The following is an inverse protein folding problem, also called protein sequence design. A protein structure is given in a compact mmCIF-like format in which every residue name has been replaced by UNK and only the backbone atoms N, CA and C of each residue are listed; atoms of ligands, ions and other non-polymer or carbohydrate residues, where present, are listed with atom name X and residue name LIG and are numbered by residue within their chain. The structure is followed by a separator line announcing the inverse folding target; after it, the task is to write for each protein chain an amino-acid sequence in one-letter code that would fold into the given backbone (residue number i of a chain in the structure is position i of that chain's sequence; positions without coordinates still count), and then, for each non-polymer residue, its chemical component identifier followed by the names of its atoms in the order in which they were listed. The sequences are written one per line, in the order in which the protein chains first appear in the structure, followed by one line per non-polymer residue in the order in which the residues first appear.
data_IF_267952347170
#
_entry.id   IF_267952347170
#
_cell.length_a   1.000
_cell.length_b   1.000
_cell.length_c   1.000
_cell.angle_alpha   90.00
_cell.angle_beta   90.00
_cell.angle_gamma   90.00
#
_symmetry.space_group_name_H-M   'P 1'
#
loop_
_entity.id
_entity.type
_entity.pdbx_description
1 polymer ?
#
# COMPACT_ATOMS: atom_id res chain seq x y z
N UNK A 1 7.76 19.54 16.39
CA UNK A 1 7.64 19.78 15.07
C UNK A 1 8.23 18.85 14.42
N UNK A 2 7.39 18.02 13.70
CA UNK A 2 8.29 16.74 13.45
C UNK A 2 8.80 16.70 11.36
N UNK A 3 10.02 17.72 11.50
CA UNK A 3 10.86 17.69 10.49
C UNK A 3 11.66 16.72 9.86
N UNK A 4 10.80 15.39 9.85
CA UNK A 4 11.36 14.53 9.51
C UNK A 4 11.44 13.96 7.83
N UNK A 5 11.22 13.17 7.03
CA UNK A 5 11.28 12.65 6.11
C UNK A 5 9.79 11.79 6.11
N UNK A 6 9.38 11.33 4.43
CA UNK A 6 8.40 10.37 4.88
C UNK A 6 9.97 9.41 4.10
N UNK A 7 9.98 7.63 4.63
CA UNK A 7 10.90 6.94 4.09
C UNK A 7 9.56 5.49 3.77
N UNK A 8 9.33 5.71 2.78
CA UNK A 8 9.23 4.54 1.50
C UNK A 8 10.21 3.52 1.81
N UNK A 9 10.15 2.15 2.20
CA UNK A 9 11.17 1.05 2.00
C UNK A 9 10.26 -0.63 1.53
N UNK A 10 10.66 0.23 0.48
CA UNK A 10 10.14 -0.97 -0.84
C UNK A 10 11.79 -1.95 -1.04
N UNK A 11 12.23 -3.23 -0.66
CA UNK A 11 13.50 -3.89 -0.84
C UNK A 11 13.45 -4.56 -2.28
N UNK A 12 12.57 -4.84 -2.93
CA UNK A 12 12.94 -5.58 -3.95
C UNK A 12 11.94 -5.13 -5.03
N UNK A 13 13.27 -4.22 -5.59
CA UNK A 13 12.44 -3.42 -7.02
C UNK A 13 12.24 -3.93 -8.02
N UNK A 14 12.21 -3.45 -9.61
CA UNK A 14 11.44 -4.46 -10.26
C UNK A 14 11.41 -3.52 -11.85
N UNK A 15 12.06 -4.12 -12.71
CA UNK A 15 11.66 -3.81 -13.83
C UNK A 15 9.97 -4.46 -14.17
N UNK A 16 8.94 -3.26 -14.68
CA UNK A 16 7.80 -3.66 -14.73
C UNK A 16 8.11 -3.35 -16.53
N UNK A 17 7.43 -4.90 -17.28
CA UNK A 17 7.22 -5.14 -18.55
C UNK A 17 5.81 -5.22 -18.34
N UNK A 18 4.99 -4.08 -19.56
CA UNK A 18 4.28 -4.74 -20.05
C UNK A 18 3.70 -5.01 -21.30
N UNK A 19 3.53 -6.56 -21.54
CA UNK A 19 3.09 -7.36 -22.98
C UNK A 19 2.06 -7.57 -23.46
N UNK A 20 1.60 -6.71 -24.36
CA UNK A 20 0.45 -6.22 -24.61
C UNK A 20 -0.53 -7.13 -25.33
N UNK A 21 -0.85 -8.00 -25.40
CA UNK A 21 -1.93 -8.43 -26.69
C UNK A 21 -2.24 -7.85 -27.42
N UNK A 22 -2.94 -8.19 -28.62
CA UNK A 22 -4.13 -7.80 -29.45
C UNK A 22 -5.69 -7.75 -28.76
N UNK A 23 -6.43 -6.42 -28.93
CA UNK A 23 -7.35 -6.43 -29.00
C UNK A 23 -8.68 -7.60 -27.80
N UNK A 24 -8.16 -8.54 -29.07
CA UNK A 24 -9.05 -9.81 -29.19
C UNK A 24 -8.30 -10.78 -28.57
N UNK A 25 -7.06 -10.72 -27.91
CA UNK A 25 -5.98 -11.64 -27.99
C UNK A 25 -6.18 -12.32 -26.24
N UNK A 26 -5.79 -13.70 -26.06
CA UNK A 26 -5.80 -14.36 -25.18
C UNK A 26 -4.52 -15.02 -24.63
N UNK A 27 -4.12 -15.09 -23.47
CA UNK A 27 -3.27 -15.95 -23.31
C UNK A 27 -3.36 -17.42 -23.21
N UNK A 28 -3.05 -18.36 -24.33
CA UNK A 28 -3.11 -19.42 -23.96
C UNK A 28 -1.61 -20.31 -23.82
N UNK A 29 -1.76 -21.19 -22.97
CA UNK A 29 -0.44 -21.46 -22.48
C UNK A 29 -0.01 -22.90 -23.76
N UNK A 30 1.00 -23.21 -24.17
CA UNK A 30 1.49 -23.46 -25.19
C UNK A 30 1.55 -23.00 -26.67
N UNK A 31 1.14 -22.12 -26.38
CA UNK A 31 1.04 -21.17 -27.65
C UNK A 31 2.01 -20.19 -28.03
N UNK A 32 2.38 -19.64 -29.24
CA UNK A 32 3.29 -18.39 -29.26
C UNK A 32 2.59 -17.39 -29.47
N UNK A 33 2.76 -16.83 -28.63
CA UNK A 33 2.14 -15.02 -28.72
C UNK A 33 3.02 -14.18 -29.10
N UNK A 34 2.64 -13.20 -29.81
CA UNK A 34 2.72 -11.59 -30.30
C UNK A 34 2.45 -10.51 -29.91
N UNK A 35 3.48 -9.63 -29.12
CA UNK A 35 2.62 -8.51 -28.59
C UNK A 35 2.30 -7.83 -29.58
N UNK A 36 1.02 -6.69 -29.38
CA UNK A 36 0.73 -5.53 -30.54
C UNK A 36 2.08 -4.36 -29.95
N UNK A 37 1.95 -4.45 -28.79
CA UNK A 37 3.26 -3.16 -27.83
C UNK A 37 3.84 -3.80 -26.92
N UNK A 38 5.30 -3.51 -26.55
CA UNK A 38 5.58 -3.84 -25.12
C UNK A 38 5.90 -2.57 -24.77
N UNK A 39 5.42 -2.17 -23.16
CA UNK A 39 5.92 -0.79 -22.52
C UNK A 39 6.80 -1.08 -21.18
N UNK A 40 7.77 -0.64 -20.91
CA UNK A 40 8.73 -0.79 -19.69
C UNK A 40 8.14 0.43 -18.69
N UNK A 41 8.46 0.27 -17.55
CA UNK A 41 8.16 1.26 -16.00
C UNK A 41 9.11 0.31 -15.33
N UNK A 42 8.56 1.53 -14.07
CA UNK A 42 9.10 0.59 -12.74
C UNK A 42 8.10 -0.19 -12.10
N UNK A 43 8.58 -1.15 -11.31
CA UNK A 43 7.61 -1.70 -10.61
C UNK A 43 7.99 -2.73 -9.38
N UNK A 44 7.09 -2.44 -8.25
CA UNK A 44 7.96 -3.48 -6.76
C UNK A 44 7.17 -1.63 -5.76
N UNK A 45 6.43 -2.74 -4.87
CA UNK A 45 5.42 -2.24 -3.98
C UNK A 45 5.49 -0.49 -3.34
N UNK A 46 7.58 -0.48 -2.80
CA UNK A 46 7.68 0.30 -2.39
C UNK A 46 7.76 1.73 -3.53
N UNK A 47 7.87 1.52 -4.49
CA UNK A 47 8.42 1.92 -6.12
C UNK A 47 7.15 2.83 -6.49
N UNK A 48 5.68 1.34 -6.63
CA UNK A 48 4.65 1.83 -6.83
C UNK A 48 3.82 2.93 -6.11
N UNK A 49 4.37 2.76 -4.42
CA UNK A 49 3.37 3.69 -3.54
C UNK A 49 4.14 5.15 -3.42
N UNK A 50 5.70 4.96 -3.93
CA UNK A 50 5.90 6.68 -4.21
C UNK A 50 5.52 7.14 -5.65
N UNK A 51 5.53 6.32 -6.54
CA UNK A 51 4.56 6.63 -8.00
C UNK A 51 2.92 7.47 -7.31
N UNK A 52 2.23 6.93 -6.59
CA UNK A 52 0.97 7.00 -6.53
C UNK A 52 1.34 8.17 -5.43
N UNK A 53 2.43 8.92 -4.54
CA UNK A 53 2.61 10.36 -3.79
C UNK A 53 2.71 11.13 -4.58
N UNK A 54 3.07 10.86 -5.86
CA UNK A 54 3.87 12.03 -6.81
C UNK A 54 2.65 12.28 -7.90
N UNK A 55 1.98 11.52 -7.84
CA UNK A 55 0.57 11.77 -8.60
C UNK A 55 -0.54 12.62 -8.00
N UNK A 56 -0.29 12.67 -6.25
CA UNK A 56 -0.74 13.33 -5.28
C UNK A 56 -0.57 14.52 -4.81
N UNK A 57 0.52 14.98 -5.71
CA UNK A 57 1.57 15.84 -5.67
C UNK A 57 1.86 16.10 -4.05
N UNK A 58 2.29 15.15 -2.92
CA UNK A 58 2.38 15.16 -2.32
C UNK A 58 3.44 16.13 -1.30
N UNK A 59 3.36 16.82 -0.50
CA UNK A 59 4.33 18.08 -0.37
C UNK A 59 5.06 17.83 0.82
N UNK A 60 5.42 16.05 1.27
CA UNK A 60 6.45 15.72 2.30
C UNK A 60 7.45 15.58 1.18
N UNK A 61 8.82 15.63 1.77
CA UNK A 61 10.07 15.19 1.20
C UNK A 61 9.82 13.75 1.50
N UNK A 62 9.32 12.69 0.67
CA UNK A 62 9.75 11.45 0.33
C UNK A 62 11.09 10.61 -0.14
N UNK A 63 11.62 9.69 0.58
CA UNK A 63 12.94 9.07 0.28
C UNK A 63 12.31 7.69 0.39
N UNK A 64 13.24 6.73 -1.25
CA UNK A 64 13.04 5.03 -1.52
C UNK A 64 14.37 4.61 -0.42
N UNK A 65 14.02 3.76 0.44
CA UNK A 65 15.05 2.70 0.87
C UNK A 65 14.66 1.59 0.42
N UNK A 66 15.75 1.37 -0.69
CA UNK A 66 15.66 -0.12 -1.68
C UNK A 66 16.84 -0.60 -2.31
N UNK A 67 16.73 -1.41 -2.44
CA UNK A 67 17.99 -2.44 -3.38
C UNK A 67 17.71 -1.93 -5.10
N UNK A 68 18.27 -1.34 -5.72
CA UNK A 68 17.90 -1.22 -7.60
C UNK A 68 19.32 -1.93 -7.63
N UNK A 69 19.34 -3.09 -8.30
CA UNK A 69 20.70 -3.90 -9.37
C UNK A 69 21.06 -2.94 -10.31
N UNK A 70 22.14 -2.83 -10.02
CA UNK A 70 23.57 -2.26 -11.16
C UNK A 70 23.31 -3.34 -12.48
N UNK A 71 23.49 -2.07 -13.72
CA UNK A 71 23.18 -2.71 -15.14
C UNK A 71 22.11 -2.30 -15.91
N UNK A 72 21.69 -2.37 -16.85
CA UNK A 72 20.73 -1.80 -18.27
C UNK A 72 19.29 -1.47 -17.04
N UNK A 73 18.57 -3.03 -16.92
CA UNK A 73 17.40 -2.64 -16.54
C UNK A 73 16.97 -2.16 -15.04
N UNK A 74 18.23 -2.12 -14.16
CA UNK A 74 18.07 -1.50 -12.94
C UNK A 74 19.11 0.16 -12.98
N UNK A 75 19.58 0.37 -14.27
CA UNK A 75 19.73 2.09 -14.47
C UNK A 75 18.56 2.37 -15.27
N UNK A 76 17.73 1.61 -16.09
CA UNK A 76 16.46 2.03 -16.95
C UNK A 76 15.67 2.89 -15.31
N UNK A 77 15.66 2.22 -14.78
CA UNK A 77 14.12 1.55 -13.34
C UNK A 77 14.71 2.81 -12.13
N UNK A 78 16.23 3.25 -12.00
CA UNK A 78 16.77 4.29 -11.27
C UNK A 78 16.27 5.91 -11.90
N UNK A 79 16.87 5.77 -13.35
CA UNK A 79 16.79 7.20 -13.79
C UNK A 79 15.49 7.45 -14.10
N UNK A 80 14.10 6.07 -14.32
CA UNK A 80 13.06 6.46 -14.35
C UNK A 80 12.37 6.92 -13.21
N UNK A 81 13.05 6.36 -11.59
CA UNK A 81 12.42 6.60 -10.24
C UNK A 81 13.38 8.33 -9.92
N UNK A 82 14.56 9.22 -10.66
CA UNK A 82 14.84 10.07 -10.63
C UNK A 82 14.40 11.17 -11.48
N UNK A 83 13.85 10.94 -12.93
CA UNK A 83 13.03 11.73 -13.39
C UNK A 83 11.79 12.26 -12.68
N UNK A 84 10.94 11.16 -12.06
CA UNK A 84 9.76 11.40 -11.16
C UNK A 84 10.20 11.97 -10.14
N UNK A 85 10.94 11.92 -9.52
CA UNK A 85 11.22 12.02 -7.67
C UNK A 85 12.46 12.96 -7.23
N UNK A 86 13.42 13.30 -8.27
CA UNK A 86 14.48 13.83 -8.01
C UNK A 86 15.75 12.90 -7.04
N UNK A 87 17.00 13.26 -7.41
CA UNK A 87 17.59 12.46 -6.75
C UNK A 87 17.97 12.56 -4.89
N UNK A 88 17.35 13.62 -4.94
CA UNK A 88 17.22 13.66 -3.24
C UNK A 88 16.59 12.76 -2.49
N UNK A 89 15.64 12.18 -2.85
CA UNK A 89 14.00 10.83 -2.88
C UNK A 89 15.48 9.42 -3.42
N UNK A 90 16.20 9.74 -3.32
CA UNK A 90 17.35 8.00 -4.55
C UNK A 90 18.20 8.01 -3.07
N UNK A 91 18.49 9.07 -2.25
CA UNK A 91 19.67 8.85 -1.77
C UNK A 91 19.94 7.39 -0.58
N UNK A 92 18.81 7.08 -0.04
CA UNK A 92 18.52 5.84 0.71
C UNK A 92 18.76 4.61 -0.42
N UNK A 93 18.57 4.81 -1.57
CA UNK A 93 18.84 3.50 -2.50
C UNK A 93 20.05 3.08 -2.84
N UNK A 94 20.19 1.85 -2.68
CA UNK A 94 21.72 0.71 -2.86
C UNK A 94 21.63 0.17 -4.27
N UNK A 95 22.98 0.02 -5.05
CA UNK A 95 23.26 -0.22 -6.00
C UNK A 95 23.63 -1.63 -6.11
N UNK A 96 23.40 -2.73 -5.86
CA UNK A 96 23.99 -4.29 -5.94
C UNK A 96 24.35 -4.25 -7.15
N UNK A 97 25.17 -5.37 -7.01
CA UNK A 97 26.11 -5.41 -8.39
C UNK A 97 25.45 -6.82 -9.01
N UNK A 98 24.37 -7.63 -8.25
CA UNK A 98 23.83 -8.50 -8.67
C UNK A 98 22.48 -7.76 -9.40
N UNK A 99 21.61 -8.52 -10.42
CA UNK A 99 20.87 -8.26 -11.37
C UNK A 99 19.24 -8.30 -10.21
N UNK A 100 18.93 -7.25 -10.64
CA UNK A 100 17.22 -6.92 -9.80
C UNK A 100 16.16 -7.98 -11.26
N UNK A 101 15.26 -8.43 -10.25
CA UNK A 101 14.27 -9.09 -11.29
C UNK A 101 13.60 -7.96 -11.87
N UNK A 102 12.97 -8.87 -13.04
CA UNK A 102 11.70 -7.88 -14.03
C UNK A 102 10.46 -8.92 -13.92
N UNK A 103 9.21 -7.82 -13.62
CA UNK A 103 7.79 -8.21 -13.40
C UNK A 103 7.73 -8.27 -15.19
N UNK A 104 6.99 -9.03 -15.40
CA UNK A 104 6.02 -9.24 -17.02
C UNK A 104 4.63 -9.29 -16.91
N UNK A 105 3.67 -8.63 -16.69
CA UNK A 105 2.82 -8.20 -17.10
C UNK A 105 1.96 -8.42 -18.15
N UNK A 106 1.15 -9.86 -18.81
CA UNK A 106 0.50 -9.98 -20.48
C UNK A 106 -0.74 -9.62 -20.12
N UNK A 107 -0.96 -8.51 -20.49
CA UNK A 107 -2.48 -7.81 -20.46
C UNK A 107 -3.04 -8.21 -21.85
N UNK A 108 -4.30 -8.98 -21.59
CA UNK A 108 -4.89 -9.74 -22.67
C UNK A 108 -6.63 -8.95 -22.80
N UNK A 109 -7.82 -9.16 -23.50
CA UNK A 109 -8.78 -9.12 -23.33
C UNK A 109 -9.83 -8.30 -22.46
N UNK A 110 -9.60 -9.65 -21.58
CA UNK A 110 -10.28 -9.57 -20.38
C UNK A 110 -9.52 -10.00 -19.33
N UNK A 111 -7.99 -10.23 -19.12
CA UNK A 111 -7.03 -10.66 -17.82
C UNK A 111 -5.98 -10.15 -18.13
N UNK A 112 -5.48 -9.92 -17.15
CA UNK A 112 -3.53 -9.98 -17.15
C UNK A 112 -2.96 -10.99 -16.19
N UNK A 113 -2.36 -11.38 -16.67
CA UNK A 113 -1.51 -12.49 -15.98
C UNK A 113 -0.10 -11.55 -15.86
N UNK A 114 0.86 -12.18 -14.48
CA UNK A 114 1.60 -11.63 -13.95
C UNK A 114 2.84 -12.78 -13.96
N UNK A 115 4.08 -13.16 -14.47
CA UNK A 115 5.08 -13.18 -14.32
C UNK A 115 6.29 -12.62 -13.58
N UNK A 116 6.59 -12.98 -12.42
CA UNK A 116 7.82 -12.73 -11.67
C UNK A 116 8.87 -13.73 -11.51
N UNK A 117 10.07 -12.79 -12.18
CA UNK A 117 11.27 -13.08 -12.10
C UNK A 117 11.92 -12.91 -10.61
N UNK A 118 12.88 -13.85 -10.47
CA UNK A 118 13.83 -14.15 -8.88
C UNK A 118 14.90 -12.75 -8.96
N UNK A 119 14.54 -12.30 -8.07
CA UNK A 119 15.93 -11.11 -7.45
C UNK A 119 17.32 -11.87 -7.34
N UNK A 120 18.29 -11.59 -8.00
CA UNK A 120 19.27 -12.27 -7.17
C UNK A 120 19.51 -11.95 -5.63
N UNK A 121 20.76 -12.44 -5.12
CA UNK A 121 21.05 -12.05 -3.54
C UNK A 121 21.56 -10.92 -3.16
N UNK A 122 21.17 -10.24 -2.08
CA UNK A 122 21.59 -9.14 -1.45
C UNK A 122 23.01 -9.78 -0.12
N UNK A 123 24.18 -9.01 -0.90
CA UNK A 123 24.94 -8.97 0.54
C UNK A 123 24.94 -8.91 1.75
N UNK A 124 25.44 -9.66 2.81
CA UNK A 124 25.52 -8.58 4.15
C UNK A 124 26.10 -7.04 3.85
N UNK A 125 27.09 -6.99 2.92
CA UNK A 125 27.84 -5.54 2.80
C UNK A 125 26.59 -5.02 2.41
N UNK A 126 25.73 -5.14 1.46
CA UNK A 126 24.70 -4.29 0.69
C UNK A 126 23.44 -3.84 2.16
N UNK A 127 22.82 -4.89 2.46
CA UNK A 127 22.43 -4.24 3.96
C UNK A 127 22.88 -3.82 4.84
N UNK A 128 24.17 -3.70 5.21
CA UNK A 128 24.61 -2.74 5.88
C UNK A 128 25.22 -1.52 5.45
N UNK A 129 25.62 -1.19 3.82
CA UNK A 129 25.07 -0.21 3.51
C UNK A 129 23.82 0.98 3.75
N UNK A 130 22.78 0.07 3.20
CA UNK A 130 21.55 0.51 3.38
C UNK A 130 21.03 0.93 5.13
N UNK A 131 21.33 0.27 5.83
CA UNK A 131 21.27 0.31 7.13
C UNK A 131 22.14 1.62 7.72
N UNK A 132 23.62 1.86 6.80
CA UNK A 132 23.92 3.18 7.12
C UNK A 132 23.29 4.20 6.75
N UNK A 133 23.34 4.29 5.62
CA UNK A 133 22.25 5.55 5.10
C UNK A 133 21.29 5.90 5.80
N UNK A 134 20.49 5.07 6.39
CA UNK A 134 19.23 5.26 6.95
C UNK A 134 19.92 6.03 8.58
N UNK A 135 20.62 5.84 9.37
CA UNK A 135 20.93 5.91 10.39
C UNK A 135 21.84 7.81 10.63
N UNK A 136 21.46 8.44 9.35
CA UNK A 136 21.57 9.60 9.65
C UNK A 136 19.83 10.52 9.19
N UNK A 137 18.89 9.31 9.28
CA UNK A 137 17.32 9.89 8.78
C UNK A 137 16.80 10.21 9.90
N UNK A 138 15.81 10.59 10.17
CA UNK A 138 14.50 10.99 10.77
C UNK A 138 13.69 10.64 10.48
N UNK A 139 12.60 9.87 10.66
CA UNK A 139 11.12 9.28 9.39
C UNK A 139 9.79 10.45 10.40
N UNK A 140 9.26 10.89 9.63
CA UNK A 140 7.70 11.97 10.12
C UNK A 140 6.93 10.49 9.83
N UNK A 141 6.84 9.57 8.64
CA UNK A 141 6.09 8.92 8.17
C UNK A 141 6.81 7.47 7.59
N UNK A 142 6.58 6.40 7.88
CA UNK A 142 6.80 5.19 7.50
C UNK A 142 6.08 4.64 6.60
N UNK A 143 6.56 3.48 5.44
CA UNK A 143 6.03 2.69 4.66
C UNK A 143 6.83 1.59 4.52
N UNK A 144 6.36 0.44 4.97
CA UNK A 144 7.16 -0.74 4.76
C UNK A 144 6.36 -1.50 4.11
N UNK A 145 6.94 -1.45 2.88
CA UNK A 145 5.53 -2.47 1.62
C UNK A 145 6.57 -3.45 0.55
N UNK A 146 5.58 -4.89 0.57
CA UNK A 146 6.31 -5.49 -0.23
C UNK A 146 7.28 -6.44 0.46
N UNK A 147 7.74 -7.59 -0.68
CA UNK A 147 9.08 -8.47 0.03
C UNK A 147 10.17 -8.06 0.16
N UNK A 148 11.18 -8.77 0.88
CA UNK A 148 12.65 -8.69 0.68
C UNK A 148 13.27 -9.46 -0.67
N UNK A 149 14.43 -8.81 -1.24
CA UNK A 149 15.11 -10.01 -2.05
C UNK A 149 15.42 -10.84 -1.01
N UNK A 150 16.25 -12.02 -1.76
CA UNK A 150 16.74 -12.89 -1.34
C UNK A 150 18.35 -12.49 -0.64
N UNK A 151 18.64 -13.15 0.60
CA UNK A 151 19.77 -12.20 1.17
C UNK A 151 19.85 -11.58 2.43
N UNK A 152 18.45 -10.65 2.17
CA UNK A 152 18.30 -10.22 3.58
C UNK A 152 17.72 -10.75 4.65
N UNK A 153 17.81 -10.55 6.10
CA UNK A 153 17.65 -10.88 7.17
C UNK A 153 15.99 -10.47 7.37
N UNK A 154 15.20 -11.64 8.27
CA UNK A 154 13.95 -11.37 8.43
C UNK A 154 13.37 -10.12 8.97
N UNK A 155 14.43 -9.89 10.01
CA UNK A 155 14.62 -8.63 10.73
C UNK A 155 14.78 -7.49 10.45
N UNK A 156 15.07 -7.64 9.06
CA UNK A 156 15.73 -6.18 8.27
C UNK A 156 14.45 -4.59 8.52
N UNK A 157 13.53 -5.18 8.19
CA UNK A 157 12.50 -4.19 8.67
C UNK A 157 12.32 -3.67 10.03
N UNK A 158 12.55 -4.87 10.68
CA UNK A 158 12.55 -4.48 12.20
C UNK A 158 13.98 -3.54 12.62
N UNK A 159 14.88 -3.55 12.00
CA UNK A 159 16.15 -3.10 12.36
C UNK A 159 15.88 -1.75 11.78
N UNK A 160 15.20 -1.24 10.39
CA UNK A 160 15.14 -0.34 10.06
C UNK A 160 13.97 0.41 10.90
N UNK A 161 12.91 0.58 11.02
CA UNK A 161 12.38 0.77 12.02
C UNK A 161 12.96 1.07 13.69
N UNK A 162 13.86 0.46 13.80
CA UNK A 162 14.69 1.00 15.02
C UNK A 162 15.58 1.93 14.94
N UNK A 163 15.57 2.17 14.08
CA UNK A 163 17.03 2.94 13.81
C UNK A 163 16.06 4.60 12.87
N UNK A 164 15.18 4.45 12.29
CA UNK A 164 14.59 5.80 12.08
C UNK A 164 13.57 6.35 12.37
N UNK A 165 12.06 5.42 13.20
CA UNK A 165 11.43 5.59 14.17
C UNK A 165 11.60 6.31 15.02
N UNK A 166 10.98 7.49 15.33
CA UNK A 166 10.61 8.82 16.50
C UNK A 166 9.25 8.43 17.55
N UNK A 167 8.90 8.76 18.71
CA UNK A 167 7.67 8.86 19.43
C UNK A 167 7.01 9.05 18.67
N UNK A 168 6.92 9.96 17.71
CA UNK A 168 5.85 10.41 16.91
C UNK A 168 5.57 10.02 15.08
N UNK A 169 6.61 9.02 14.69
CA UNK A 169 6.63 8.16 13.52
C UNK A 169 5.35 7.55 13.20
N UNK A 170 4.36 8.26 12.40
CA UNK A 170 3.31 7.06 11.68
C UNK A 170 3.82 5.92 11.32
N UNK A 171 3.47 4.53 11.22
CA UNK A 171 3.43 3.95 10.40
C UNK A 171 2.55 2.98 9.48
N UNK A 172 2.70 2.75 8.49
CA UNK A 172 2.08 2.07 8.01
C UNK A 172 2.80 0.61 7.08
N UNK A 173 2.43 -0.33 7.52
CA UNK A 173 2.94 -1.66 7.12
C UNK A 173 2.18 -2.57 6.27
N UNK A 174 2.48 -2.54 5.38
CA UNK A 174 1.82 -3.25 3.49
C UNK A 174 3.15 -4.66 3.00
N UNK A 175 2.87 -5.32 3.98
CA UNK A 175 4.10 -6.57 4.25
C UNK A 175 3.45 -7.38 5.57
N UNK A 176 3.48 -8.91 4.70
CA UNK A 176 3.59 -9.99 5.95
C UNK A 176 4.84 -10.55 5.53
N UNK A 177 5.62 -10.49 5.53
CA UNK A 177 7.13 -10.74 5.31
C UNK A 177 7.74 -9.87 6.55
N UNK A 178 8.33 -10.67 7.21
CA UNK A 178 9.47 -10.06 8.35
C UNK A 178 8.38 -9.14 9.04
N UNK A 179 6.84 -9.51 9.95
CA UNK A 179 5.75 -8.58 10.43
C UNK A 179 5.82 -9.06 11.70
N UNK A 180 6.34 -10.16 12.35
CA UNK A 180 6.77 -10.38 13.42
C UNK A 180 7.58 -10.04 14.22
N UNK A 181 8.63 -9.76 13.16
CA UNK A 181 9.84 -9.12 14.07
C UNK A 181 9.66 -7.68 13.92
N UNK A 182 8.97 -6.94 12.96
CA UNK A 182 8.47 -5.47 13.20
C UNK A 182 7.62 -5.35 13.73
N UNK A 183 7.06 -6.36 14.51
CA UNK A 183 5.52 -6.08 15.33
C UNK A 183 6.28 -5.76 16.33
N UNK A 184 7.24 -6.91 17.10
CA UNK A 184 7.84 -6.49 18.17
C UNK A 184 8.81 -5.87 18.47
N UNK A 185 9.40 -5.14 17.59
CA UNK A 185 9.99 -4.13 17.53
C UNK A 185 9.24 -3.08 17.65
N UNK A 186 8.09 -2.80 16.88
CA UNK A 186 7.31 -1.89 17.39
C UNK A 186 6.79 -1.23 19.12
N UNK A 187 6.58 -2.98 19.48
CA UNK A 187 6.31 -2.91 20.80
C UNK A 187 6.72 -2.99 21.67
N UNK A 188 8.37 -3.16 21.69
CA UNK A 188 9.06 -2.48 22.62
C UNK A 188 9.87 -1.20 23.01
N UNK A 189 8.93 -0.51 22.16
CA UNK A 189 9.02 1.26 22.19
C UNK A 189 8.59 1.79 23.00
N UNK A 190 9.10 2.36 24.38
CA UNK A 190 8.72 3.11 25.34
C UNK A 190 7.73 3.96 25.14
N UNK A 191 7.60 5.04 23.19
CA UNK A 191 6.92 5.47 23.29
C UNK A 191 7.20 4.75 21.18
N UNK A 192 6.15 5.09 20.66
CA UNK A 192 5.81 5.33 19.49
C UNK A 192 4.90 5.95 18.87
N UNK A 193 4.65 6.31 17.72
CA UNK A 193 3.99 7.34 16.68
C UNK A 193 2.73 5.77 16.89
N UNK A 194 1.68 6.51 15.83
CA UNK A 194 0.42 4.91 15.63
C UNK A 194 1.10 4.18 14.32
N UNK A 195 0.81 3.03 14.39
CA UNK A 195 0.79 1.79 12.93
C UNK A 195 -0.58 1.57 12.79
N UNK A 196 -0.51 1.36 11.32
CA UNK A 196 -1.66 0.60 10.44
C UNK A 196 -0.74 -0.49 9.70
N UNK A 197 -1.52 -1.78 9.89
CA UNK A 197 -1.23 -2.97 8.88
C UNK A 197 -2.61 -2.75 8.37
N UNK A 198 -1.88 -2.31 6.58
CA UNK A 198 -2.62 -2.80 5.41
C UNK A 198 -2.17 -4.36 5.07
N UNK A 199 -3.44 -5.01 4.85
CA UNK A 199 -3.33 -6.38 4.77
C UNK A 199 -4.81 -6.80 3.28
N UNK A 200 -4.57 -7.85 2.84
CA UNK A 200 -5.38 -8.54 2.27
C UNK A 200 -6.23 -8.86 2.68
N UNK A 201 -7.79 -9.14 2.54
CA UNK A 201 -8.65 -10.24 2.80
C UNK A 201 -8.65 -11.59 3.02
N UNK A 202 -7.90 -12.15 1.71
CA UNK A 202 -7.29 -13.42 1.57
C UNK A 202 -6.05 -13.80 2.42
N UNK A 203 -5.03 -12.76 2.58
CA UNK A 203 -4.09 -12.99 3.22
C UNK A 203 -4.14 -13.12 4.84
N UNK A 204 -5.21 -12.04 5.40
CA UNK A 204 -5.57 -12.10 6.49
C UNK A 204 -6.28 -13.38 7.18
N UNK A 205 -7.13 -13.96 6.15
CA UNK A 205 -7.80 -15.18 6.41
C UNK A 205 -6.34 -16.26 6.56
N UNK A 206 -5.48 -16.35 5.34
CA UNK A 206 -4.65 -17.12 5.61
C UNK A 206 -3.41 -17.08 6.40
N UNK A 207 -3.08 -16.17 7.16
CA UNK A 207 -2.17 -15.95 8.14
C UNK A 207 -2.96 -16.57 9.46
N UNK A 208 -3.98 -16.45 9.59
CA UNK A 208 -5.09 -16.77 10.72
C UNK A 208 -5.57 -17.91 10.82
N UNK A 209 -5.30 -18.29 9.52
CA UNK A 209 -6.03 -20.04 9.55
C UNK A 209 -7.64 -20.11 9.25
N UNK A 210 -7.95 -19.39 8.46
CA UNK A 210 -9.52 -19.47 8.90
C UNK A 210 -9.60 -19.55 7.39
N UNK A 211 -10.57 -20.74 7.10
CA UNK A 211 -10.87 -21.49 5.78
C UNK A 211 -12.43 -19.93 5.21
N UNK A 212 -11.96 -19.62 4.29
CA UNK A 212 -13.09 -18.78 3.31
C UNK A 212 -14.10 -19.38 2.76
N UNK A 213 -15.71 -19.60 3.45
CA UNK A 213 -16.92 -19.95 2.01
C UNK A 213 -17.13 -19.62 0.65
N UNK A 214 -16.09 -18.58 0.65
CA UNK A 214 -16.38 -17.89 -0.87
C UNK A 214 -15.44 -18.33 -2.16
N UNK A 215 -16.17 -18.31 -2.69
CA UNK A 215 -14.67 -18.21 -4.37
C UNK A 215 -14.38 -16.97 -4.11
N UNK A 216 -12.94 -17.31 -4.33
CA UNK A 216 -12.01 -15.35 -4.36
C UNK A 216 -12.40 -14.58 -5.17
N UNK A 217 -13.40 -14.43 -6.17
CA UNK A 217 -14.46 -13.57 -6.51
C UNK A 217 -15.56 -12.94 -6.10
N UNK A 218 -15.96 -13.62 -5.04
CA UNK A 218 -17.25 -13.15 -4.46
C UNK A 218 -16.81 -12.29 -2.64
N UNK A 219 -15.89 -12.09 -2.77
CA UNK A 219 -15.33 -11.43 -1.35
C UNK A 219 -15.29 -12.51 0.03
N UNK A 220 -14.85 -11.70 0.96
CA UNK A 220 -14.78 -12.22 2.33
C UNK A 220 -15.78 -12.04 2.86
N UNK A 221 -16.63 -12.82 3.83
CA UNK A 221 -17.65 -12.81 4.53
C UNK A 221 -17.12 -11.38 5.79
N UNK A 222 -17.85 -10.46 6.46
CA UNK A 222 -17.67 -10.07 7.74
C UNK A 222 -17.49 -11.18 8.81
N UNK A 223 -18.45 -12.04 9.01
CA UNK A 223 -17.71 -12.92 10.06
C UNK A 223 -16.64 -13.73 9.86
N UNK A 224 -16.34 -13.99 8.59
CA UNK A 224 -14.80 -14.38 8.65
C UNK A 224 -13.70 -13.73 8.66
N UNK A 225 -13.97 -12.35 8.28
CA UNK A 225 -13.26 -11.23 8.98
C UNK A 225 -12.34 -10.95 10.52
N UNK A 226 -13.72 -10.78 10.87
CA UNK A 226 -14.05 -10.94 12.32
C UNK A 226 -13.04 -11.94 13.22
N UNK A 227 -13.72 -13.10 12.61
CA UNK A 227 -12.66 -14.13 13.05
C UNK A 227 -11.09 -14.52 12.62
N UNK A 228 -10.66 -13.85 11.67
CA UNK A 228 -9.40 -13.78 11.05
C UNK A 228 -8.75 -12.44 11.66
N UNK A 229 -9.40 -11.68 12.45
CA UNK A 229 -8.99 -10.65 12.68
C UNK A 229 -8.27 -10.71 14.55
N UNK A 230 -9.49 -11.39 14.94
CA UNK A 230 -9.14 -12.12 16.18
C UNK A 230 -8.04 -13.18 16.29
N UNK A 231 -8.12 -13.92 15.68
CA UNK A 231 -7.03 -15.44 15.47
C UNK A 231 -5.64 -14.60 15.35
N UNK A 232 -5.34 -13.75 14.35
CA UNK A 232 -4.55 -12.80 13.97
C UNK A 232 -3.63 -12.34 15.17
N UNK A 233 -4.87 -11.38 15.95
CA UNK A 233 -4.15 -10.74 16.98
C UNK A 233 -3.53 -12.03 18.52
N UNK A 234 -4.65 -13.11 18.54
CA UNK A 234 -3.97 -13.97 19.41
C UNK A 234 -2.93 -14.29 19.02
N UNK A 235 -2.40 -15.22 17.86
CA UNK A 235 -1.50 -15.16 17.20
C UNK A 235 -0.03 -14.69 17.03
N UNK A 236 -0.35 -13.08 17.40
CA UNK A 236 0.96 -12.33 17.74
C UNK A 236 0.78 -11.48 18.93
N UNK A 237 -0.19 -12.28 20.00
CA UNK A 237 0.06 -11.74 21.28
C UNK A 237 1.58 -11.81 21.87
N UNK A 238 1.79 -10.40 22.69
CA UNK A 238 1.25 -9.23 22.59
C UNK A 238 1.94 -7.98 21.68
N UNK A 239 2.58 -8.33 21.03
CA UNK A 239 3.48 -7.70 20.36
C UNK A 239 2.19 -7.00 19.12
N UNK A 240 1.15 -7.89 18.47
CA UNK A 240 0.52 -6.88 17.89
C UNK A 240 -0.40 -5.55 18.33
N UNK A 241 -1.28 -6.38 19.70
CA UNK A 241 -1.91 -5.57 20.36
C UNK A 241 -1.30 -4.31 20.98
N UNK A 242 0.32 -4.26 21.23
CA UNK A 242 0.40 -2.72 21.47
C UNK A 242 1.75 -2.25 20.78
N UNK A 243 1.35 -2.79 19.22
CA UNK A 243 2.11 -2.27 18.48
C UNK A 243 1.37 -1.33 17.33
N UNK A 244 0.10 -2.03 17.34
CA UNK A 244 -0.93 -1.52 15.91
C UNK A 244 -2.31 -0.36 16.53
N UNK A 245 -2.32 0.42 15.49
CA UNK A 245 -3.48 0.92 16.48
C UNK A 245 -4.31 1.18 15.82
N UNK A 246 -4.03 0.16 14.36
CA UNK A 246 -5.33 -0.20 13.26
C UNK A 246 -5.15 -1.01 12.09
N UNK A 247 -5.83 -2.36 11.57
CA UNK A 247 -5.73 -2.84 10.63
C UNK A 247 -6.75 -2.57 9.76
N UNK A 248 -6.02 -2.30 8.54
CA UNK A 248 -6.80 -2.36 7.24
C UNK A 248 -7.13 -3.35 6.74
N UNK A 249 -8.08 -4.14 6.29
CA UNK A 249 -8.18 -4.74 5.46
C UNK A 249 -9.00 -4.22 4.11
N UNK A 250 -8.29 -4.74 2.77
CA UNK A 250 -8.95 -4.56 1.62
C UNK A 250 -9.51 -5.82 0.66
N UNK A 251 -10.75 -5.87 -0.20
CA UNK A 251 -11.22 -6.70 -0.44
C UNK A 251 -11.48 -6.74 -1.71
N UNK A 252 -10.49 -5.95 -2.68
CA UNK A 252 -10.66 -5.61 -4.00
C UNK A 252 -11.87 -4.58 -4.39
N UNK A 253 -12.69 -5.29 -4.86
CA UNK A 253 -14.25 -4.52 -5.60
C UNK A 253 -15.23 -4.75 -4.40
N UNK A 254 -15.11 -5.48 -3.57
CA UNK A 254 -15.87 -5.84 -1.94
C UNK A 254 -15.88 -4.30 -1.00
N UNK A 255 -16.71 -4.28 -0.37
CA UNK A 255 -16.32 -3.58 1.31
C UNK A 255 -15.16 -3.95 1.83
N UNK A 256 -14.44 -2.64 2.38
CA UNK A 256 -13.00 -2.55 3.19
C UNK A 256 -13.80 -2.89 4.54
N UNK A 257 -12.38 -3.08 5.35
CA UNK A 257 -12.66 -3.28 6.88
C UNK A 257 -11.72 -2.32 7.39
N UNK A 258 -11.86 -1.62 8.71
CA UNK A 258 -10.91 -1.09 9.34
C UNK A 258 -11.05 -1.95 10.75
N UNK A 259 -10.47 -2.66 11.33
CA UNK A 259 -10.15 -2.69 13.06
C UNK A 259 -9.01 -2.19 13.55
N UNK A 260 -9.88 -0.95 14.20
CA UNK A 260 -9.03 -0.11 15.46
C UNK A 260 -9.21 -1.11 16.53
N UNK A 261 -7.59 -0.73 17.29
CA UNK A 261 -7.19 -1.62 18.64
C UNK A 261 -7.61 0.05 19.46
N UNK A 262 -7.97 -0.44 21.00
CA UNK A 262 -8.47 -0.18 21.46
C UNK A 262 -7.24 0.70 22.50
N UNK A 263 -7.82 1.97 22.73
CA UNK A 263 -6.77 2.82 23.85
C UNK A 263 -6.81 2.55 25.12
N UNK A 264 -5.86 2.49 25.68
CA UNK A 264 -5.74 1.96 27.20
C UNK A 264 -6.48 1.94 27.89
N UNK A 265 -6.78 0.31 28.93
CA UNK A 265 -7.68 -0.01 29.81
C UNK A 265 -8.86 -0.49 29.22
N UNK A 266 -9.25 -0.61 27.57
CA UNK A 266 -9.99 -1.55 26.78
C UNK A 266 -9.39 -2.67 26.35
N UNK A 267 -10.21 -3.80 26.44
CA UNK A 267 -9.39 -5.35 25.83
C UNK A 267 -10.38 -5.01 24.52
N UNK A 268 -10.97 -4.25 24.04
CA UNK A 268 -11.66 -5.02 23.19
C UNK A 268 -11.41 -3.69 21.69
N UNK A 269 -10.84 -4.34 20.41
CA UNK A 269 -11.09 -3.83 19.32
C UNK A 269 -12.27 -3.83 18.61
N UNK A 270 -12.70 -2.57 17.49
CA UNK A 270 -13.75 -2.04 16.69
C UNK A 270 -13.73 -2.18 15.35
N UNK A 271 -14.49 -2.84 14.95
CA UNK A 271 -14.40 -2.80 13.52
C UNK A 271 -15.78 -2.41 13.11
N UNK A 272 -15.33 -1.41 11.83
CA UNK A 272 -15.91 -0.41 10.47
C UNK A 272 -16.03 -0.77 9.35
N UNK A 273 -17.16 -1.06 8.43
CA UNK A 273 -17.26 -1.74 7.30
C UNK A 273 -16.74 -0.35 6.23
N UNK A 274 -16.19 -0.88 5.29
CA UNK A 274 -16.12 1.04 4.57
C UNK A 274 -16.23 0.31 2.86
N UNK A 275 -17.07 0.98 2.13
CA UNK A 275 -18.00 0.79 1.33
C UNK A 275 -16.76 1.14 0.09
N UNK A 276 -16.75 0.48 -0.96
CA UNK A 276 -15.61 0.79 -2.08
C UNK A 276 -16.35 0.51 -3.17
N UNK A 277 -16.01 1.63 -4.00
CA UNK A 277 -16.57 1.85 -5.39
C UNK A 277 -17.19 0.95 -6.51
N UNK A 278 -17.37 -0.47 -6.70
CA UNK A 278 -17.21 -1.36 -7.93
C UNK A 278 -17.49 -0.98 -9.57
N UNK A 279 -16.24 -0.93 -9.96
CA UNK A 279 -16.26 -0.16 -11.01
C UNK A 279 -16.82 -1.03 -12.33
N UNK A 280 -17.22 -2.65 -11.87
CA UNK A 280 -17.74 -3.34 -12.58
C UNK A 280 -19.52 -3.06 -12.78
N UNK A 281 -19.73 -2.82 -11.89
CA UNK A 281 -21.39 -2.40 -11.52
C UNK A 281 -21.87 -1.06 -11.95
N UNK A 282 -20.70 0.17 -11.90
CA UNK A 282 -20.86 1.41 -12.00
C UNK A 282 -21.12 1.84 -13.04
N UNK A 283 -22.48 2.22 -13.07
CA UNK A 283 -23.36 2.70 -14.51
C UNK A 283 -23.20 3.80 -14.30
N UNK A 284 -22.88 4.91 -13.92
CA UNK A 284 -22.90 6.05 -14.05
C UNK A 284 -21.19 6.43 -14.52
N UNK A 285 -21.13 7.43 -15.93
CA UNK A 285 -19.51 7.99 -16.31
C UNK A 285 -19.23 8.80 -15.12
N UNK A 286 -17.90 8.70 -14.89
CA UNK A 286 -17.16 9.84 -14.82
C UNK A 286 -17.79 10.92 -14.77
N UNK A 287 -17.76 12.36 -14.75
CA UNK A 287 -18.72 13.76 -15.28
C UNK A 287 -17.63 14.19 -15.88
N UNK A 288 -16.51 14.21 -16.22
CA UNK A 288 -15.24 14.69 -17.24
C UNK A 288 -15.17 13.46 -18.06
N UNK A 289 -15.65 12.70 -18.74
CA UNK A 289 -15.96 11.62 -19.86
C UNK A 289 -16.91 11.98 -20.46
N UNK A 290 -17.07 12.47 -21.73
CA UNK A 290 -18.14 12.23 -22.73
C UNK A 290 -18.14 10.95 -23.09
N UNK A 291 -19.33 10.28 -22.12
CA UNK A 291 -19.56 8.67 -22.73
C UNK A 291 -20.54 8.10 -23.94
N UNK A 292 -19.69 7.64 -24.79
CA UNK A 292 -20.35 6.93 -25.72
C UNK A 292 -21.43 5.68 -24.91
N UNK A 293 -22.46 5.49 -25.13
CA UNK A 293 -23.49 4.25 -24.21
C UNK A 293 -22.39 2.94 -25.22
N UNK A 294 -21.73 2.24 -24.19
CA UNK A 294 -21.09 1.21 -24.45
C UNK A 294 -19.88 0.47 -24.51
N UNK A 295 -19.25 1.57 -24.19
CA UNK A 295 -17.24 0.45 -23.93
C UNK A 295 -17.60 0.18 -23.21
N UNK A 296 -16.64 -1.51 -22.76
CA UNK A 296 -16.27 -1.91 -21.95
C UNK A 296 -15.19 -1.10 -21.09
N UNK A 297 -15.20 -0.16 -20.02
CA UNK A 297 -13.79 0.28 -19.52
C UNK A 297 -12.74 -0.84 -19.47
N UNK A 298 -11.81 -0.91 -19.93
CA UNK A 298 -10.84 -2.03 -19.20
C UNK A 298 -10.06 -1.53 -18.44
N UNK A 299 -9.58 -2.40 -17.04
CA UNK A 299 -9.78 -2.34 -15.57
C UNK A 299 -8.34 -2.70 -15.77
N UNK A 300 -7.19 -2.06 -14.69
CA UNK A 300 -6.06 -2.46 -14.41
C UNK A 300 -5.88 -2.76 -12.90
N UNK A 301 -6.33 -3.41 -12.58
CA UNK A 301 -6.49 -3.89 -11.14
C UNK A 301 -5.02 -3.80 -10.13
N UNK A 302 -4.10 -3.98 -11.33
CA UNK A 302 -2.38 -4.18 -10.76
C UNK A 302 -1.91 -2.90 -9.82
N UNK A 303 -1.04 -2.94 -9.01
CA UNK A 303 -0.69 -1.89 -8.07
C UNK A 303 -1.82 -1.30 -6.93
N UNK A 304 -3.44 -1.65 -7.67
CA UNK A 304 -4.27 -1.00 -6.36
C UNK A 304 -4.27 -0.56 -5.05
N UNK A 305 -3.44 -2.48 -4.66
CA UNK A 305 -3.30 -2.10 -3.03
C UNK A 305 -2.00 -0.97 -3.01
N UNK A 306 -1.13 -0.67 -3.78
CA UNK A 306 -0.13 -0.05 -3.16
C UNK A 306 -0.50 1.13 -3.24
N UNK A 307 -1.29 1.63 -4.07
CA UNK A 307 -2.15 3.04 -4.10
C UNK A 307 -2.59 3.40 -3.02
N UNK A 308 -3.73 2.36 -3.04
CA UNK A 308 -4.21 2.47 -0.98
C UNK A 308 -3.24 2.91 -0.46
N UNK A 309 -2.10 2.22 0.18
CA UNK A 309 -1.26 2.36 0.95
C UNK A 309 -0.81 3.33 1.01
N UNK A 310 -0.61 4.32 -0.32
CA UNK A 310 0.67 5.57 -0.47
C UNK A 310 -0.50 6.44 -0.27
N UNK A 311 -1.77 6.38 -0.26
CA UNK A 311 -3.01 7.38 -0.31
C UNK A 311 -3.32 7.36 1.03
N UNK A 312 -3.50 5.85 1.85
CA UNK A 312 -3.81 6.36 3.32
C UNK A 312 -2.65 6.83 3.61
N UNK A 313 -1.37 6.64 3.65
CA UNK A 313 -0.12 7.59 4.30
C UNK A 313 -0.18 9.21 3.93
N UNK A 314 -0.91 9.21 2.91
CA UNK A 314 -0.68 10.68 2.76
C UNK A 314 -1.91 11.33 3.41
N UNK A 315 -3.01 10.70 3.46
CA UNK A 315 -3.94 11.57 3.94
C UNK A 315 -4.04 11.69 5.47
N UNK A 316 -3.57 10.30 6.13
CA UNK A 316 -3.17 9.94 7.51
C UNK A 316 -1.73 11.21 8.27
N UNK A 317 -1.06 10.91 7.11
CA UNK A 317 0.20 12.61 7.58
C UNK A 317 -0.41 13.89 7.76
N UNK A 318 -1.10 13.79 6.36
CA UNK A 318 -2.05 15.27 6.65
C UNK A 318 -2.83 15.65 7.97
N UNK A 319 -3.50 14.39 8.36
CA UNK A 319 -4.69 14.82 9.31
C UNK A 319 -4.05 14.38 10.79
N UNK A 320 -2.77 13.86 10.84
CA UNK A 320 -1.90 13.93 12.24
C UNK A 320 -0.91 14.99 12.24
N UNK A 321 -1.11 16.33 11.27
CA UNK A 321 -0.20 17.14 11.18
C UNK A 321 -1.15 18.49 11.93
N UNK A 322 -0.13 19.40 12.93
CA UNK A 322 -0.65 20.46 12.98
C UNK A 322 -1.06 21.64 12.22
N UNK A 323 0.33 20.93 11.20
CA UNK A 323 0.16 22.31 10.67
C UNK A 323 -0.98 22.55 9.56
N UNK A 324 -1.36 23.34 9.58
CA UNK A 324 -2.75 24.22 8.56
C UNK A 324 -1.33 24.51 7.75
N UNK A 325 -1.71 23.78 5.89
CA UNK A 325 -1.09 23.71 4.83
C UNK A 325 -1.95 24.15 4.20
N UNK A 326 -1.63 25.05 2.90
CA UNK A 326 -2.54 25.35 2.25
C UNK A 326 -2.68 24.49 0.95
N UNK A 327 -2.42 23.44 0.48
CA UNK A 327 -2.97 22.49 -0.16
C UNK A 327 -4.11 21.77 -0.50
N UNK A 328 -4.29 21.37 -2.42
CA UNK A 328 -5.62 21.35 -2.59
C UNK A 328 -6.33 19.89 -1.70
N UNK A 329 -6.65 19.31 -0.78
CA UNK A 329 -6.97 18.49 -0.12
C UNK A 329 -7.87 18.93 0.93
N UNK A 330 -8.12 20.27 1.33
CA UNK A 330 -8.44 20.44 2.95
C UNK A 330 -10.47 20.00 2.79
N UNK A 331 -10.73 20.68 2.00
CA UNK A 331 -12.19 20.95 2.21
C UNK A 331 -13.50 19.98 2.07
N UNK A 332 -13.20 18.85 1.61
CA UNK A 332 -13.51 17.69 1.13
C UNK A 332 -13.38 16.29 2.56
N UNK A 333 -12.03 16.50 2.52
CA UNK A 333 -11.58 15.49 3.66
C UNK A 333 -12.19 15.80 4.56
N UNK A 334 -12.51 17.50 5.61
CA UNK A 334 -12.58 17.94 6.60
C UNK A 334 -14.64 17.51 6.93
N UNK A 335 -15.33 17.62 5.53
CA UNK A 335 -16.61 17.29 5.40
C UNK A 335 -17.20 15.77 6.06
N UNK A 336 -16.20 14.92 5.57
CA UNK A 336 -16.44 13.37 6.76
C UNK A 336 -16.27 13.62 7.93
N UNK A 337 -15.78 14.34 7.73
CA UNK A 337 -15.42 15.47 9.79
C UNK A 337 -16.72 15.66 10.64
N UNK A 338 -17.74 15.45 10.26
CA UNK A 338 -18.61 15.70 11.49
C UNK A 338 -19.50 14.34 12.27
N UNK A 339 -18.95 14.17 13.03
CA UNK A 339 -19.70 13.36 13.84
C UNK A 339 -18.80 12.99 15.45
N UNK A 340 -19.27 12.79 16.31
CA UNK A 340 -18.60 13.71 17.72
C UNK A 340 -16.93 12.46 18.74
N UNK A 341 -17.07 11.32 18.12
CA UNK A 341 -16.33 10.07 18.58
C UNK A 341 -14.73 10.12 18.43
N UNK A 342 -13.79 10.01 19.31
CA UNK A 342 -12.11 10.00 19.58
C UNK A 342 -11.85 10.49 18.18
N UNK A 343 -11.03 11.48 18.37
CA UNK A 343 -10.42 11.82 17.12
C UNK A 343 -9.31 10.98 16.28
N UNK A 344 -8.27 10.30 16.90
CA UNK A 344 -7.59 9.54 16.31
C UNK A 344 -8.62 8.13 15.59
N UNK A 345 -9.83 7.69 15.71
CA UNK A 345 -10.48 6.49 15.14
C UNK A 345 -10.79 7.11 13.57
N UNK A 346 -11.09 8.51 13.84
CA UNK A 346 -11.43 9.20 12.95
C UNK A 346 -10.33 9.49 11.96
N UNK A 347 -9.39 10.16 12.21
CA UNK A 347 -8.59 9.91 11.39
C UNK A 347 -7.60 9.01 10.42
N UNK A 348 -7.87 7.65 11.64
CA UNK A 348 -7.44 6.24 10.25
C UNK A 348 -8.63 5.97 9.33
N UNK A 349 -10.20 6.07 9.81
CA UNK A 349 -10.95 6.03 8.92
C UNK A 349 -11.22 6.79 7.71
N UNK A 350 -10.53 8.26 7.87
CA UNK A 350 -10.56 9.07 6.79
C UNK A 350 -9.85 8.71 5.85
N UNK A 351 -8.19 8.89 6.71
CA UNK A 351 -7.40 8.37 5.77
C UNK A 351 -7.55 6.91 4.59
N UNK A 352 -7.88 6.00 5.44
CA UNK A 352 -8.07 4.20 4.85
C UNK A 352 -9.05 4.78 3.57
N UNK A 353 -10.30 5.65 4.14
CA UNK A 353 -11.37 5.51 2.89
C UNK A 353 -10.71 6.35 1.74
N UNK A 354 -9.65 6.95 1.53
CA UNK A 354 -9.05 8.07 0.88
C UNK A 354 -8.07 7.10 0.70
N UNK A 355 -7.23 6.35 0.82
CA UNK A 355 -6.69 5.04 0.65
C UNK A 355 -7.17 4.39 -0.84
N UNK A 356 -8.70 3.80 -0.17
CA UNK A 356 -9.28 2.87 -0.98
C UNK A 356 -9.79 3.74 -2.29
N UNK A 357 -10.32 4.86 -1.98
CA UNK A 357 -10.36 5.60 -3.23
C UNK A 357 -9.54 6.20 -4.23
N UNK A 358 -7.92 6.36 -3.75
CA UNK A 358 -6.75 5.90 -4.45
C UNK A 358 -6.71 4.44 -5.27
N UNK A 359 -6.92 3.38 -4.76
CA UNK A 359 -7.19 2.15 -5.43
C UNK A 359 -8.14 2.42 -6.15
N UNK A 360 -9.53 2.47 -5.91
CA UNK A 360 -10.43 2.66 -7.08
C UNK A 360 -9.68 3.58 -8.35
N UNK A 361 -9.19 4.84 -8.35
CA UNK A 361 -8.80 5.24 -9.08
C UNK A 361 -7.21 4.78 -10.03
N UNK A 362 -7.07 4.18 -9.26
CA UNK A 362 -5.65 3.64 -9.97
C UNK A 362 -5.93 2.38 -11.22
N UNK A 363 -7.29 1.96 -10.73
CA UNK A 363 -7.49 0.89 -12.13
C UNK A 363 -8.04 1.57 -13.06
N UNK A 364 -8.06 2.34 -13.17
CA UNK A 364 -8.64 3.68 -14.52
C UNK A 364 -7.40 3.60 -15.43
N UNK A 365 -6.22 3.59 -14.82
CA UNK A 365 -4.90 3.62 -15.60
C UNK A 365 -4.21 2.60 -16.20
N UNK A 366 -3.28 2.73 -17.33
CA UNK A 366 -2.89 1.40 -17.59
C UNK A 366 -1.68 1.50 -16.37
N UNK A 367 -0.93 2.11 -16.14
CA UNK A 367 -0.17 2.14 -15.41
C UNK A 367 0.30 1.64 -13.88
N UNK A 368 0.57 0.97 -13.49
CA UNK A 368 0.70 0.17 -11.99
C UNK A 368 0.72 1.68 -11.10
N UNK A 369 -0.29 2.05 -9.87
CA UNK A 369 -0.53 2.76 -9.36
C UNK A 369 -0.38 4.46 -9.80
N UNK A 370 -0.47 4.37 -10.67
CA UNK A 370 -0.66 5.88 -11.54
C UNK A 370 -1.89 6.11 -10.99
N UNK A 371 -2.65 7.79 -10.87
CA UNK A 371 -3.77 8.00 -10.61
C UNK A 371 -3.82 9.40 -11.12
N UNK A 372 -5.03 9.69 -11.17
CA UNK A 372 -5.85 11.01 -11.63
C UNK A 372 -6.64 11.73 -10.34
N UNK A 373 -5.59 12.76 -9.52
CA UNK A 373 -6.31 13.55 -8.12
C UNK A 373 -7.83 13.72 -8.28
N UNK A 374 -8.54 14.15 -9.60
CA UNK A 374 -9.82 14.06 -10.16
C UNK A 374 -10.82 13.31 -9.85
N UNK A 375 -10.50 12.13 -10.21
CA UNK A 375 -11.02 11.01 -10.19
C UNK A 375 -11.04 10.04 -8.78
N UNK A 376 -9.77 10.29 -7.39
CA UNK A 376 -9.72 10.28 -6.45
C UNK A 376 -10.61 11.18 -5.61
N UNK A 377 -10.87 12.42 -5.99
CA UNK A 377 -11.73 13.07 -4.98
C UNK A 377 -13.49 12.40 -5.41
N UNK A 378 -13.38 12.10 -6.78
CA UNK A 378 -14.87 11.83 -6.82
C UNK A 378 -14.82 10.48 -6.43
N UNK A 379 -14.17 9.63 -6.01
CA UNK A 379 -14.82 8.53 -5.51
C UNK A 379 -14.67 8.57 -4.20
N UNK A 380 -13.68 9.37 -3.43
CA UNK A 380 -14.05 9.35 -2.09
C UNK A 380 -14.95 10.06 -1.45
N UNK A 381 -15.81 10.93 -2.55
CA UNK A 381 -17.08 11.57 -2.10
C UNK A 381 -18.17 11.16 -2.15
N UNK A 382 -18.12 9.58 -3.45
CA UNK A 382 -19.23 9.18 -3.18
C UNK A 382 -18.90 7.81 -2.89
N UNK A 383 -17.95 7.32 -2.23
CA UNK A 383 -17.48 6.27 -1.98
C UNK A 383 -18.60 5.69 -0.55
N UNK A 384 -19.32 6.34 0.27
CA UNK A 384 -20.30 5.98 0.88
C UNK A 384 -19.78 6.28 2.87
N UNK A 385 -20.19 6.11 3.62
CA UNK A 385 -19.42 6.32 5.14
C UNK A 385 -19.21 5.22 5.47
N UNK A 386 -17.74 5.28 6.32
CA UNK A 386 -17.98 3.83 6.89
C UNK A 386 -19.12 4.13 8.37
N UNK A 387 -19.33 2.51 8.31
CA UNK A 387 -20.50 1.65 9.01
C UNK A 387 -19.85 1.05 10.20
N UNK A 388 -19.92 1.36 11.56
CA UNK A 388 -19.57 0.83 12.52
C UNK A 388 -20.27 -0.66 12.54
N UNK A 389 -19.92 -1.62 12.41
CA UNK A 389 -19.91 -3.15 12.51
C UNK A 389 -20.24 -3.92 13.87
N UNK A 390 -19.07 -3.83 14.63
CA UNK A 390 -19.16 -4.34 16.05
C UNK A 390 -17.67 -4.22 16.75
N UNK A 391 -17.94 -4.63 17.63
CA UNK A 391 -16.52 -4.70 19.01
C UNK A 391 -16.60 -6.37 19.15
N UNK A 392 -15.13 -6.53 19.39
CA UNK A 392 -14.82 -8.11 19.99
C UNK A 392 -13.57 -8.09 20.83
N UNK A 393 -13.64 -8.47 21.75
CA UNK A 393 -12.31 -9.06 22.81
C UNK A 393 -11.36 -9.31 22.11
N UNK A 394 -9.94 -8.60 22.25
CA UNK A 394 -8.77 -9.52 21.68
C UNK A 394 -8.74 -10.29 23.17
N UNK A 395 -8.01 -11.29 22.80
CA UNK A 395 -7.83 -12.33 23.52
C UNK A 395 -6.22 -12.48 24.56
#
# INVERSE_FOLDING_TARGET
MTTGSTIIVGLNSALQKRFILPPDGQLVPGNVHRARSVQLGVGGKGQDVAITLTCLQYSGSVKLAQFVGSGAEGDAVYRMMVDLMGEDSMQLTVRPAGSMRTCTSIVAANSTTELVEPSDLIEESEVAELLSKLSAEKASALCFSGSMPPGCPTDTYANIYNIVAGDHTICLIDTVVGLPELLRAISLKQRHGQTMLKINASELCRLAGVETTGAETNGISSPEIMTAIKTFLCQHKPYAQQALSAIAITDGAHPAYLATMPVAAENEFRIFQIPVTNLLTEKRPLPWETWSRGSSTTLYPIGAGDAVAAGTLAAWKYLSSDERHPSSLPHELSAVLKDDRVPSTRALLSAFSFGLACGTASCLQEQNSVLKPQDVLHFFNRGGRPAFLACDVIC
#
